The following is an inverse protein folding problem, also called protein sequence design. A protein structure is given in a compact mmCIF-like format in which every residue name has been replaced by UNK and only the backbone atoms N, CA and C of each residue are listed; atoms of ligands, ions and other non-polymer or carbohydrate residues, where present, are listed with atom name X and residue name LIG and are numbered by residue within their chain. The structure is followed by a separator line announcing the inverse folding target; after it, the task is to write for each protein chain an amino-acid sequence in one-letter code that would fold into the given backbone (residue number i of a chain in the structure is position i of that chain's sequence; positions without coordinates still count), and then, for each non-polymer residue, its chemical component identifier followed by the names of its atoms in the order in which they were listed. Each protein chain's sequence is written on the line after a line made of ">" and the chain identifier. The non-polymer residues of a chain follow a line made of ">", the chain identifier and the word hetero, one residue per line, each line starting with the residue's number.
data_IF_032202256767
#
_entry.id   IF_032202256767
#
_cell.length_a   1.000
_cell.length_b   1.000
_cell.length_c   1.000
_cell.angle_alpha   90.00
_cell.angle_beta   90.00
_cell.angle_gamma   90.00
#
_symmetry.space_group_name_H-M   'P 1'
#
loop_
_entity.id
_entity.type
_entity.pdbx_description
1 polymer ?
#
# COMPACT_ATOMS: atom_id res chain seq x y z
N UNK A 1 24.16 -4.40 6.55
CA UNK A 1 24.03 -4.62 5.23
C UNK A 1 22.36 -5.11 4.87
N UNK A 2 22.49 -6.77 5.01
CA UNK A 2 21.01 -6.94 5.01
C UNK A 2 20.20 -7.24 6.01
N UNK A 3 20.74 -6.85 7.56
CA UNK A 3 19.77 -6.50 8.53
C UNK A 3 20.02 -5.64 8.60
N UNK A 4 20.18 -4.61 8.03
CA UNK A 4 19.97 -3.07 8.59
C UNK A 4 18.39 -2.75 7.84
N UNK A 5 17.84 -3.26 6.95
CA UNK A 5 16.70 -2.92 6.36
C UNK A 5 15.54 -3.03 7.73
N UNK A 6 16.03 -4.45 7.49
CA UNK A 6 15.21 -5.28 9.02
C UNK A 6 14.84 -4.58 10.22
N UNK A 7 16.41 -4.27 10.97
CA UNK A 7 15.92 -3.32 12.04
C UNK A 7 15.31 -1.94 11.70
N UNK A 8 15.30 -0.76 10.55
CA UNK A 8 15.01 0.27 9.74
C UNK A 8 13.55 -0.12 9.92
N UNK A 9 12.89 -1.03 9.66
CA UNK A 9 11.86 -1.79 9.44
C UNK A 9 11.34 -1.31 10.49
N UNK A 10 11.64 -2.43 12.10
CA UNK A 10 11.59 -2.59 13.30
C UNK A 10 10.83 -1.50 14.14
N UNK A 11 12.44 -0.70 13.66
CA UNK A 11 12.49 0.47 14.27
C UNK A 11 10.96 1.71 14.00
N UNK A 12 11.03 1.85 12.51
CA UNK A 12 9.86 2.53 11.97
C UNK A 12 8.56 2.39 12.65
N UNK A 13 8.21 0.88 12.28
CA UNK A 13 7.16 0.49 12.43
C UNK A 13 6.41 0.61 14.49
N UNK A 14 7.92 0.66 15.08
CA UNK A 14 7.65 0.71 16.54
C UNK A 14 7.07 2.45 16.85
N UNK A 15 7.82 3.58 15.97
CA UNK A 15 7.57 4.57 16.21
C UNK A 15 5.77 4.71 16.08
N UNK A 16 5.66 4.37 14.33
CA UNK A 16 4.35 4.39 14.12
C UNK A 16 3.36 3.95 15.22
N UNK A 17 3.62 2.17 15.54
CA UNK A 17 2.93 2.28 16.72
C UNK A 17 2.54 3.09 17.98
N UNK A 18 3.68 3.69 18.48
CA UNK A 18 3.53 4.59 19.63
C UNK A 18 3.42 6.44 19.11
N UNK A 19 3.08 6.26 17.87
CA UNK A 19 2.16 7.91 17.31
C UNK A 19 3.23 8.36 16.98
N UNK A 20 4.96 8.05 17.32
CA UNK A 20 5.93 9.10 16.19
C UNK A 20 5.91 9.00 15.08
N UNK A 21 4.72 9.66 14.20
CA UNK A 21 4.58 9.31 13.06
C UNK A 21 5.64 10.51 11.76
N UNK A 22 5.67 11.60 12.22
CA UNK A 22 6.73 11.96 11.66
C UNK A 22 8.24 11.74 11.81
N UNK A 23 8.29 11.06 13.26
CA UNK A 23 9.79 10.12 13.13
C UNK A 23 10.15 8.96 12.22
N UNK A 24 8.87 8.61 12.26
CA UNK A 24 8.60 7.29 11.65
C UNK A 24 9.25 7.42 10.06
N UNK A 25 8.36 8.70 9.49
CA UNK A 25 8.50 9.24 7.97
C UNK A 25 9.86 9.56 7.85
N UNK A 26 10.71 10.21 8.57
CA UNK A 26 12.12 10.84 8.94
C UNK A 26 13.24 9.89 8.63
N UNK A 27 12.59 8.83 9.33
CA UNK A 27 13.38 7.33 9.66
C UNK A 27 13.60 6.90 8.52
N UNK A 28 12.57 6.13 8.00
CA UNK A 28 12.26 5.73 6.38
C UNK A 28 13.17 6.42 5.27
N UNK A 29 12.81 7.95 5.57
CA UNK A 29 12.91 9.21 4.12
C UNK A 29 14.50 8.60 4.08
N UNK A 30 15.56 8.57 5.21
CA UNK A 30 16.95 8.59 5.21
C UNK A 30 17.22 7.51 4.59
N UNK A 31 16.32 5.99 5.57
CA UNK A 31 16.90 4.74 5.02
C UNK A 31 17.04 4.91 3.25
N UNK A 32 16.23 5.14 2.93
CA UNK A 32 15.23 4.76 1.53
C UNK A 32 16.11 5.69 0.53
N UNK A 33 16.73 6.98 0.68
CA UNK A 33 17.66 7.74 0.21
C UNK A 33 19.13 6.88 0.35
N UNK A 34 19.41 6.58 1.66
CA UNK A 34 20.84 5.98 1.19
C UNK A 34 20.61 4.60 0.36
N UNK A 35 19.70 3.42 0.94
CA UNK A 35 19.46 2.04 0.30
C UNK A 35 18.24 2.29 0.04
N UNK A 36 17.79 1.74 -0.80
CA UNK A 36 16.13 1.95 -1.34
C UNK A 36 16.01 0.41 -1.24
N UNK A 37 14.69 0.29 -0.42
CA UNK A 37 14.37 -1.54 -0.23
C UNK A 37 12.75 -1.19 0.22
N UNK A 38 12.13 -2.14 -0.45
CA UNK A 38 10.87 -2.75 -1.22
C UNK A 38 9.83 -2.59 0.13
N UNK A 39 10.63 -3.25 1.10
CA UNK A 39 9.51 -3.31 2.48
C UNK A 39 9.93 -1.88 3.52
N UNK A 40 10.92 -1.47 2.77
CA UNK A 40 10.72 0.08 3.73
C UNK A 40 9.74 1.02 2.94
N UNK A 41 9.67 1.19 1.36
CA UNK A 41 8.80 1.91 0.60
C UNK A 41 7.11 1.63 0.80
N UNK A 42 6.89 0.08 0.93
CA UNK A 42 5.69 -0.03 1.52
C UNK A 42 4.99 0.40 3.00
N UNK A 43 5.77 0.53 3.88
CA UNK A 43 5.85 0.82 5.05
C UNK A 43 5.45 2.22 4.70
N UNK A 44 6.55 3.08 4.08
CA UNK A 44 6.25 4.71 4.17
C UNK A 44 4.96 5.19 3.46
N UNK A 45 4.12 4.12 3.02
CA UNK A 45 2.69 4.77 2.73
C UNK A 45 2.04 4.95 3.68
N UNK A 46 2.58 4.09 5.18
CA UNK A 46 1.55 3.78 6.35
C UNK A 46 1.75 4.85 7.28
N UNK A 47 3.43 5.94 7.46
CA UNK A 47 3.17 6.48 8.03
C UNK A 47 2.90 8.27 7.65
N UNK A 48 2.72 8.68 8.58
CA UNK A 48 1.90 10.56 8.07
C UNK A 48 3.43 11.56 8.60
N UNK A 49 3.90 11.79 7.43
CA UNK A 49 4.69 12.66 7.96
C UNK A 49 4.27 14.55 8.13
N UNK A 50 4.62 15.18 8.31
CA UNK A 50 4.42 16.67 8.58
C UNK A 50 3.91 16.87 7.31
N UNK A 51 4.52 17.17 5.80
CA UNK A 51 4.38 17.74 5.10
C UNK A 51 4.11 15.93 3.84
N UNK A 52 2.09 16.09 3.15
CA UNK A 52 1.55 14.42 2.84
C UNK A 52 2.22 15.15 1.09
N UNK A 53 2.23 16.05 1.07
CA UNK A 53 1.97 16.64 -0.65
C UNK A 53 3.94 16.40 -0.66
N UNK A 54 4.57 16.94 -0.08
CA UNK A 54 6.18 16.85 -0.46
C UNK A 54 6.47 15.24 0.01
N UNK A 55 5.71 14.10 1.30
CA UNK A 55 5.99 12.99 1.35
C UNK A 55 5.88 12.36 -0.27
N UNK A 56 4.76 12.22 -0.63
CA UNK A 56 4.19 12.39 -2.37
C UNK A 56 5.71 12.56 -3.69
N UNK A 57 6.17 13.45 -3.13
CA UNK A 57 7.50 13.81 -3.93
C UNK A 57 8.28 12.92 -3.78
N UNK A 58 8.65 12.62 -2.72
CA UNK A 58 9.82 11.76 -2.23
C UNK A 58 9.63 10.25 -2.95
N UNK A 59 8.91 10.06 -2.32
CA UNK A 59 8.16 8.79 -3.21
C UNK A 59 7.92 8.75 -4.65
N UNK A 60 7.51 9.88 -5.40
CA UNK A 60 7.37 9.86 -6.58
C UNK A 60 8.62 9.72 -7.44
N UNK A 61 9.90 10.27 -6.16
CA UNK A 61 11.41 10.39 -7.18
C UNK A 61 11.98 9.00 -7.11
N UNK A 62 11.26 8.12 -6.33
CA UNK A 62 11.77 6.59 -6.56
C UNK A 62 11.07 5.98 -7.53
N UNK A 63 10.15 6.14 -7.52
CA UNK A 63 9.89 5.57 -8.88
C UNK A 63 10.43 5.53 -10.31
N UNK A 64 11.03 6.71 -10.68
CA UNK A 64 11.93 6.51 -11.90
C UNK A 64 13.09 5.31 -11.99
N UNK A 65 13.72 4.78 -11.43
CA UNK A 65 14.54 3.77 -10.97
C UNK A 65 13.77 2.16 -10.00
N UNK A 66 12.33 2.25 -10.10
CA UNK A 66 11.94 1.36 -8.80
C UNK A 66 10.34 1.40 -9.91
N UNK A 67 10.32 1.72 -11.38
CA UNK A 67 8.73 1.31 -11.96
C UNK A 67 8.14 0.31 -11.83
N UNK A 68 8.43 -0.72 -11.29
CA UNK A 68 8.16 -2.03 -11.44
C UNK A 68 7.90 -2.71 -10.23
N UNK A 69 8.19 -1.83 -9.09
CA UNK A 69 7.65 -2.54 -7.92
C UNK A 69 6.72 -2.20 -6.79
N UNK A 70 5.33 -3.13 -6.69
CA UNK A 70 4.52 -3.23 -6.40
C UNK A 70 4.06 -2.54 -5.28
N UNK A 71 5.60 -2.28 -4.03
CA UNK A 71 5.30 -1.74 -2.77
C UNK A 71 4.90 -0.18 -2.76
N UNK A 72 6.26 0.17 -4.00
CA UNK A 72 5.99 1.41 -3.78
C UNK A 72 5.11 2.01 -4.71
N UNK A 73 4.07 1.24 -6.00
CA UNK A 73 2.92 1.40 -6.25
C UNK A 73 1.76 1.55 -5.46
N UNK A 74 1.82 1.14 -4.29
CA UNK A 74 0.95 0.63 -3.48
C UNK A 74 0.85 1.66 -2.42
N UNK A 75 2.33 2.29 -1.81
CA UNK A 75 2.63 3.18 -1.64
C UNK A 75 2.33 4.63 -2.20
N UNK A 76 2.56 4.87 -3.21
CA UNK A 76 2.09 6.10 -3.96
C UNK A 76 0.40 6.25 -3.88
N UNK A 77 -0.28 4.76 -3.97
CA UNK A 77 -1.82 5.38 -4.64
C UNK A 77 -1.82 5.48 -2.75
N UNK A 78 -1.33 4.89 -1.80
CA UNK A 78 -1.86 5.64 0.10
C UNK A 78 -1.67 6.78 -0.13
N UNK A 79 -0.32 7.80 -0.57
CA UNK A 79 0.05 8.11 -0.42
C UNK A 79 -1.36 9.32 -1.34
N UNK A 80 -1.52 9.34 -2.47
CA UNK A 80 -2.32 9.98 -3.34
C UNK A 80 -3.65 10.11 -2.63
N UNK A 81 -4.50 8.76 -1.94
CA UNK A 81 -5.07 9.20 -1.68
C UNK A 81 -5.37 9.81 0.25
N UNK A 82 -4.46 10.25 0.81
CA UNK A 82 -4.03 11.22 1.78
C UNK A 82 -3.96 12.65 1.03
N UNK A 83 -3.64 12.94 0.15
CA UNK A 83 -3.67 14.34 -0.78
C UNK A 83 -4.96 14.83 -1.45
N UNK A 84 -5.81 13.65 -0.98
CA UNK A 84 -7.26 13.86 -2.49
C UNK A 84 -6.83 13.70 -3.31
N UNK A 85 -5.75 13.15 -4.12
CA UNK A 85 -5.64 12.61 -5.60
C UNK A 85 -5.91 11.69 -6.09
N UNK A 86 -7.13 11.55 -6.26
CA UNK A 86 -8.13 10.45 -6.58
C UNK A 86 -7.74 9.35 -7.91
N UNK A 87 -7.88 10.27 -8.44
CA UNK A 87 -7.60 9.89 -10.26
C UNK A 87 -6.32 8.90 -9.95
N UNK A 88 -5.01 9.99 -9.93
CA UNK A 88 -3.71 9.53 -9.21
C UNK A 88 -3.13 8.38 -8.68
N UNK A 89 -4.40 8.36 -7.61
CA UNK A 89 -4.40 7.11 -6.42
C UNK A 89 -5.00 5.80 -7.52
N UNK A 90 -5.74 6.19 -7.93
CA UNK A 90 -6.81 5.01 -8.82
C UNK A 90 -5.72 4.48 -9.83
N UNK A 91 -5.06 5.27 -10.61
CA UNK A 91 -3.89 4.75 -11.66
C UNK A 91 -2.71 3.71 -10.81
N UNK A 92 -2.51 4.73 -9.35
CA UNK A 92 -1.03 3.63 -8.85
C UNK A 92 -2.02 2.67 -8.41
N UNK A 93 -2.91 2.21 -8.38
CA UNK A 93 -3.48 1.30 -7.40
C UNK A 93 -3.80 0.07 -8.08
N UNK A 94 -4.54 0.54 -9.21
CA UNK A 94 -4.59 -0.29 -10.52
C UNK A 94 -2.90 -1.30 -10.88
N UNK A 95 -1.96 0.31 -10.76
CA UNK A 95 -0.34 -0.48 -11.85
C UNK A 95 0.02 -1.26 -10.95
N UNK A 96 -0.30 -1.24 -9.19
CA UNK A 96 0.67 -2.39 -8.49
C UNK A 96 -0.06 -3.21 -8.51
N UNK A 97 -1.89 -3.45 -9.02
CA UNK A 97 -2.18 -4.48 -8.91
C UNK A 97 -2.43 -5.65 -10.12
N UNK A 98 -1.68 -4.83 -11.06
CA UNK A 98 -1.49 -5.26 -12.75
C UNK A 98 -0.03 -5.91 -11.93
N UNK A 99 0.96 -5.72 -11.40
CA UNK A 99 2.28 -6.10 -11.37
C UNK A 99 1.93 -7.41 -10.14
N UNK A 100 1.37 -7.16 -9.26
CA UNK A 100 1.40 -8.12 -8.28
C UNK A 100 0.26 -8.15 -7.55
N UNK A 101 -0.79 -9.30 -7.43
CA UNK A 101 -2.07 -9.22 -6.87
C UNK A 101 -1.61 -9.21 -5.52
N UNK A 102 -2.62 -8.28 -4.50
CA UNK A 102 -1.74 -8.46 -3.37
C UNK A 102 -3.39 -7.88 -2.56
N UNK A 103 -3.63 -8.12 -1.24
CA UNK A 103 -4.87 -7.55 -0.24
C UNK A 103 -4.81 -6.60 -0.32
N UNK A 104 -3.98 -6.04 0.12
CA UNK A 104 -3.62 -4.52 0.68
C UNK A 104 -4.20 -3.48 -0.33
N UNK A 105 -3.55 -3.83 -2.01
CA UNK A 105 -4.01 -3.24 -2.69
C UNK A 105 -5.42 -3.24 -3.39
N UNK A 106 -5.76 -4.46 -3.12
CA UNK A 106 -7.44 -4.62 -3.52
C UNK A 106 -8.02 -4.00 -2.51
N UNK A 107 -7.81 -3.99 -1.25
CA UNK A 107 -8.63 -3.36 -0.33
C UNK A 107 -8.81 -1.50 -0.53
N UNK A 108 -7.80 -0.89 -0.62
CA UNK A 108 -7.29 0.31 -1.07
C UNK A 108 -8.25 0.77 -2.21
N UNK A 109 -8.32 -0.26 -3.15
CA UNK A 109 -8.96 0.22 -4.57
C UNK A 109 -10.33 0.25 -4.53
N UNK A 110 -10.84 -0.72 -3.60
CA UNK A 110 -11.98 -1.01 -3.16
C UNK A 110 -12.77 -0.03 -2.96
N UNK A 111 -12.18 0.22 -1.54
CA UNK A 111 -12.50 1.35 -0.72
C UNK A 111 -12.95 2.74 -1.79
N UNK A 112 -11.94 3.16 -2.49
CA UNK A 112 -12.06 4.37 -3.46
C UNK A 112 -12.78 4.11 -4.20
N UNK A 113 -12.60 2.75 -4.74
CA UNK A 113 -14.21 2.95 -6.09
C UNK A 113 -15.30 2.92 -5.31
N UNK A 114 -15.66 2.37 -4.29
CA UNK A 114 -17.02 2.73 -3.14
C UNK A 114 -17.47 3.66 -3.28
N UNK A 115 -16.51 4.88 -2.73
CA UNK A 115 -16.70 6.20 -2.68
C UNK A 115 -17.06 7.06 -3.79
N UNK A 116 -16.60 6.93 -5.20
CA UNK A 116 -16.29 7.27 -6.29
C UNK A 116 -17.80 6.40 -6.94
N UNK A 117 -18.75 5.93 -6.26
CA UNK A 117 -19.66 5.10 -6.86
C UNK A 117 -20.04 4.20 -7.74
N UNK A 118 -18.71 3.41 -8.36
CA UNK A 118 -18.26 2.13 -8.61
C UNK A 118 -18.47 0.52 -7.88
N UNK A 119 -19.66 0.86 -7.11
CA UNK A 119 -19.99 -0.43 -6.18
C UNK A 119 -19.69 -1.71 -6.93
N UNK A 120 -19.78 -2.38 -8.08
CA UNK A 120 -19.83 -3.64 -9.31
C UNK A 120 -18.41 -4.09 -8.48
N UNK A 121 -17.33 -3.02 -8.81
CA UNK A 121 -16.08 -3.41 -8.97
C UNK A 121 -15.07 -3.52 -7.76
N UNK A 122 -15.92 -2.60 -6.59
CA UNK A 122 -15.23 -2.67 -5.46
C UNK A 122 -15.73 -3.94 -4.92
N UNK A 123 -17.07 -4.81 -5.04
CA UNK A 123 -17.45 -5.67 -4.29
C UNK A 123 -16.43 -6.77 -5.29
N UNK A 124 -15.60 -7.22 -6.71
CA UNK A 124 -15.51 -7.53 -6.63
C UNK A 124 -13.99 -7.22 -6.21
N UNK A 125 -13.43 -6.22 -6.27
CA UNK A 125 -12.06 -6.11 -5.64
C UNK A 125 -12.21 -6.49 -3.93
N UNK A 126 -12.68 -6.71 -3.42
CA UNK A 126 -12.86 -6.82 -1.70
C UNK A 126 -13.04 -8.67 -2.27
N UNK A 127 -13.70 -8.76 -2.56
CA UNK A 127 -13.95 -10.34 -3.15
C UNK A 127 -12.38 -10.97 -3.28
N UNK A 128 -11.73 -10.38 -4.28
CA UNK A 128 -10.10 -11.43 -4.54
C UNK A 128 -9.37 -10.83 -3.84
N UNK A 129 -9.75 -10.03 -3.14
CA UNK A 129 -8.60 -9.70 -1.79
C UNK A 129 -8.82 -10.84 -1.05
N UNK A 130 -10.02 -10.85 -0.64
CA UNK A 130 -10.62 -11.93 0.75
C UNK A 130 -9.40 -13.30 -0.27
N UNK A 131 -10.15 -13.55 -0.87
CA UNK A 131 -9.62 -15.09 -1.48
C UNK A 131 -8.15 -15.25 -2.13
N UNK A 132 -7.63 -13.59 -1.70
CA UNK A 132 -5.96 -14.01 -1.47
C UNK A 132 -4.83 -14.28 -0.25
N UNK A 133 -6.15 -14.61 0.80
CA UNK A 133 -6.00 -14.81 2.13
C UNK A 133 -5.41 -16.13 2.21
N UNK A 134 -4.88 -16.35 3.77
CA UNK A 134 -5.16 -17.82 3.85
C UNK A 134 -6.00 -18.89 4.30
N UNK A 135 -6.23 -19.81 2.78
CA UNK A 135 -7.70 -20.51 3.23
C UNK A 135 -7.80 -20.69 4.55
N UNK A 136 -7.20 -21.10 5.51
CA UNK A 136 -7.16 -21.89 6.81
C UNK A 136 -8.02 -20.62 7.80
N UNK A 137 -7.70 -19.28 7.16
CA UNK A 137 -8.54 -18.32 7.84
C UNK A 137 -10.28 -18.94 7.57
N UNK A 138 -10.19 -19.01 6.21
CA UNK A 138 -11.93 -19.19 5.36
C UNK A 138 -12.32 -20.09 5.86
N UNK A 139 -12.28 -21.21 7.05
CA UNK A 139 -12.62 -22.55 7.17
C UNK A 139 -13.80 -23.07 7.00
N UNK A 140 -14.95 -21.98 6.64
CA UNK A 140 -16.35 -23.01 6.14
C UNK A 140 -16.83 -22.99 4.90
N UNK A 141 -16.71 -24.59 4.77
CA UNK A 141 -16.97 -25.02 3.06
C UNK A 141 -18.23 -23.61 2.30
N UNK A 142 -18.31 -23.68 1.40
CA UNK A 142 -18.98 -22.41 0.30
C UNK A 142 -19.92 -23.67 0.12
N UNK A 143 -21.11 -23.11 -0.31
CA UNK A 143 -22.39 -24.02 -0.37
C UNK A 143 -22.00 -24.16 -2.13
N UNK A 144 -22.76 -25.15 -2.81
CA UNK A 144 -22.69 -25.27 -3.88
C UNK A 144 -23.57 -24.64 -4.79
N UNK A 145 -23.22 -23.84 -5.80
CA UNK A 145 -23.70 -23.08 -6.52
C UNK A 145 -25.07 -23.60 -7.40
N UNK A 146 -26.12 -22.70 -6.77
CA UNK A 146 -27.47 -22.64 -7.49
C UNK A 146 -27.60 -22.41 -9.03
N UNK A 147 -27.62 -22.95 -10.16
CA UNK A 147 -28.03 -22.74 -11.29
C UNK A 147 -29.26 -22.58 -11.47
N UNK A 148 -29.17 -20.64 -12.03
CA UNK A 148 -30.24 -20.22 -12.03
C UNK A 148 -30.75 -20.29 -13.35
#
# INVERSE_FOLDING_TARGET
>A
QRQEPALVLAYAEQLRQLGAQVEAEEVLRSALKRKYDSHLARLYGLVRGSDPARQLQTAEGWLKEHPADPSLLLTLGRLCLQTSLWGKARDYLESSLRLQRNPEACAELARLLAQLGDTERSNQLFQEGLGLLDERLLAAPLPVPVHA
#
